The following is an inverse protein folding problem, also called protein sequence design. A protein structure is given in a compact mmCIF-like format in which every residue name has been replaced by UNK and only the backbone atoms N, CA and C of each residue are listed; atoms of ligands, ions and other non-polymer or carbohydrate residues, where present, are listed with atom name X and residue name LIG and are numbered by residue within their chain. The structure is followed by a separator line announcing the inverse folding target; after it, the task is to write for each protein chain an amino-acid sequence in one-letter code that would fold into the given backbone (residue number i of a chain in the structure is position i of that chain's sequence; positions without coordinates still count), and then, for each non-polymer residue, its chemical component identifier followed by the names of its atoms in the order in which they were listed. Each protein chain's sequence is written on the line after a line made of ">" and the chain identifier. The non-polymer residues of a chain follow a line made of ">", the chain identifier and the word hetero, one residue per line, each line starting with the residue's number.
data_IF_222860791166
#
_entry.id   IF_222860791166
#
_cell.length_a   1.000
_cell.length_b   1.000
_cell.length_c   1.000
_cell.angle_alpha   90.00
_cell.angle_beta   90.00
_cell.angle_gamma   90.00
#
_symmetry.space_group_name_H-M   'P 1'
#
loop_
_entity.id
_entity.type
_entity.pdbx_description
1 polymer ?
#
# COMPACT_ATOMS: atom_id res chain seq x y z
N UNK A 1 0.22 -18.59 -17.03
CA UNK A 1 1.97 -18.67 -16.84
C UNK A 1 2.17 -18.21 -15.06
N UNK A 2 3.11 -18.38 -14.46
CA UNK A 2 3.29 -17.59 -13.01
C UNK A 2 3.97 -16.61 -13.74
N UNK A 3 3.63 -15.42 -13.39
CA UNK A 3 4.37 -13.87 -13.56
C UNK A 3 5.64 -14.06 -13.23
N UNK A 4 6.19 -13.66 -13.95
CA UNK A 4 7.99 -13.94 -13.93
C UNK A 4 8.61 -12.30 -13.17
N UNK A 5 7.46 -11.60 -12.95
CA UNK A 5 8.01 -10.07 -12.00
C UNK A 5 8.21 -10.22 -11.06
N UNK A 6 9.98 -9.78 -11.21
CA UNK A 6 10.07 -9.75 -9.13
C UNK A 6 9.54 -8.86 -8.27
N UNK A 7 9.70 -9.92 -7.17
CA UNK A 7 8.58 -9.53 -5.86
C UNK A 7 9.23 -9.29 -4.86
N UNK A 8 9.35 -7.71 -4.45
CA UNK A 8 10.60 -7.85 -2.83
C UNK A 8 9.43 -8.79 -1.56
N UNK A 9 10.73 -10.01 -1.53
CA UNK A 9 10.38 -10.50 -0.80
C UNK A 9 10.40 -10.98 0.40
N UNK A 10 9.77 -10.73 1.73
CA UNK A 10 9.66 -10.28 3.11
C UNK A 10 9.62 -11.50 4.28
N UNK A 11 10.17 -12.85 2.93
CA UNK A 11 9.61 -14.37 3.81
C UNK A 11 11.01 -14.29 4.68
N UNK A 12 10.50 -14.93 6.10
CA UNK A 12 11.91 -15.15 7.19
C UNK A 12 11.90 -14.06 7.76
N UNK A 13 11.65 -12.73 7.32
CA UNK A 13 12.59 -11.39 7.67
C UNK A 13 11.48 -11.04 9.40
N UNK A 14 12.44 -10.04 9.83
CA UNK A 14 12.14 -9.41 10.94
C UNK A 14 12.20 -8.20 10.73
N UNK A 15 11.57 -7.43 9.51
CA UNK A 15 11.67 -6.31 8.78
C UNK A 15 11.25 -5.71 10.02
N UNK A 16 9.71 -5.58 10.68
CA UNK A 16 8.66 -4.87 11.66
C UNK A 16 10.10 -4.09 12.48
N UNK A 17 10.59 -4.93 13.18
CA UNK A 17 11.78 -5.44 14.36
C UNK A 17 12.78 -4.52 14.05
N UNK A 18 13.24 -4.38 12.93
CA UNK A 18 14.56 -4.21 12.72
C UNK A 18 14.30 -2.84 11.75
N UNK A 19 13.33 -2.54 11.06
CA UNK A 19 13.27 -1.22 10.65
C UNK A 19 12.44 -0.37 11.31
N UNK A 20 11.55 -0.56 11.99
CA UNK A 20 10.42 0.24 12.90
C UNK A 20 10.55 0.35 14.30
N UNK A 21 11.26 -0.95 14.58
CA UNK A 21 11.16 -1.43 15.85
C UNK A 21 12.71 -0.79 16.93
N UNK A 22 13.59 -0.70 16.18
CA UNK A 22 15.37 -0.45 16.90
C UNK A 22 15.31 1.05 16.92
N UNK A 23 14.23 1.74 16.51
CA UNK A 23 14.12 3.55 17.19
C UNK A 23 14.58 4.05 16.01
N UNK A 24 14.42 5.50 15.76
CA UNK A 24 14.67 6.88 15.29
C UNK A 24 14.00 6.97 13.80
N UNK A 25 12.35 5.94 14.08
CA UNK A 25 11.53 6.04 12.70
C UNK A 25 10.42 6.72 13.48
N UNK A 26 10.80 6.97 14.49
CA UNK A 26 8.79 7.95 15.08
C UNK A 26 8.66 8.80 14.90
N UNK A 27 9.33 9.87 14.05
CA UNK A 27 8.85 11.03 13.62
C UNK A 27 8.12 10.39 12.28
N UNK A 28 8.74 9.90 11.22
CA UNK A 28 8.44 9.43 10.57
C UNK A 28 7.18 8.48 10.26
N UNK A 29 6.82 7.41 11.35
CA UNK A 29 5.44 6.72 11.70
C UNK A 29 4.59 7.92 11.91
N UNK A 30 4.57 8.51 12.97
CA UNK A 30 4.43 9.61 13.49
C UNK A 30 3.62 10.41 12.08
N UNK A 31 4.24 10.97 11.53
CA UNK A 31 3.93 11.81 10.28
C UNK A 31 3.05 11.10 8.95
N UNK A 32 3.11 9.91 8.95
CA UNK A 32 2.47 9.09 8.04
C UNK A 32 1.43 8.88 8.66
N UNK A 33 0.92 8.32 10.22
CA UNK A 33 -0.48 8.55 10.62
C UNK A 33 -1.29 9.72 10.59
N UNK A 34 -0.82 10.99 10.67
CA UNK A 34 -1.41 12.06 10.41
C UNK A 34 -2.16 11.97 8.99
N UNK A 35 -1.27 12.01 8.27
CA UNK A 35 -1.36 12.19 6.57
C UNK A 35 -2.92 11.06 6.46
N UNK A 36 -2.61 9.53 6.71
CA UNK A 36 -3.23 8.55 6.38
C UNK A 36 -4.76 9.18 7.47
N UNK A 37 -4.95 9.69 8.48
CA UNK A 37 -5.88 10.27 9.40
C UNK A 37 -7.01 11.27 8.20
N UNK A 38 -6.27 12.07 8.04
CA UNK A 38 -6.73 13.14 7.01
C UNK A 38 -7.19 12.84 6.00
N UNK A 39 -6.81 11.47 5.40
CA UNK A 39 -7.05 10.82 4.00
C UNK A 39 -8.32 9.84 4.35
N UNK A 40 -8.07 8.77 5.32
CA UNK A 40 -9.63 7.88 5.36
C UNK A 40 -10.48 7.98 5.50
N UNK A 41 -11.48 7.17 4.79
CA UNK A 41 -12.98 7.83 5.22
C UNK A 41 -12.80 7.28 6.57
N UNK A 42 -14.48 7.90 7.22
CA UNK A 42 -14.61 7.92 8.51
C UNK A 42 -15.66 6.76 8.72
N UNK A 43 -15.94 6.00 7.79
CA UNK A 43 -16.69 4.98 7.53
C UNK A 43 -16.51 3.84 6.80
N UNK A 44 -17.23 2.55 6.70
CA UNK A 44 -17.08 1.61 5.08
C UNK A 44 -17.08 0.56 5.60
N UNK A 45 -17.63 -0.54 4.69
CA UNK A 45 -17.81 -2.10 5.39
C UNK A 45 -16.06 -2.67 5.15
N UNK A 46 -15.48 -2.97 3.74
CA UNK A 46 -14.76 -3.51 3.33
C UNK A 46 -13.73 -2.45 2.59
N UNK A 47 -12.29 -2.78 4.03
CA UNK A 47 -10.97 -1.92 3.13
C UNK A 47 -10.26 -3.00 2.94
N UNK A 48 -9.42 -2.56 1.93
CA UNK A 48 -8.32 -3.27 1.37
C UNK A 48 -6.78 -2.62 1.46
N UNK A 49 -5.84 -3.00 2.57
CA UNK A 49 -4.46 -2.90 3.13
C UNK A 49 -3.39 -3.58 1.76
N UNK A 50 -2.65 -3.02 1.14
CA UNK A 50 -2.12 -3.70 0.41
C UNK A 50 -0.64 -3.20 0.93
N UNK A 51 0.12 -4.82 0.84
CA UNK A 51 1.54 -4.61 1.31
C UNK A 51 1.60 -4.36 3.06
N UNK A 52 0.83 -4.96 3.67
CA UNK A 52 0.25 -4.63 4.93
C UNK A 52 1.42 -4.75 5.72
N UNK A 53 2.43 -5.95 5.66
CA UNK A 53 3.26 -6.24 6.33
C UNK A 53 2.99 -6.78 7.66
N UNK A 54 3.66 -6.35 8.83
CA UNK A 54 3.28 -6.89 9.46
C UNK A 54 2.01 -5.86 10.59
N UNK A 55 1.12 -5.61 9.70
CA UNK A 55 -0.07 -4.56 10.48
C UNK A 55 0.21 -3.09 10.91
N UNK A 56 1.29 -2.59 10.55
CA UNK A 56 1.73 -1.30 11.02
C UNK A 56 0.86 -0.41 11.48
N UNK A 57 0.05 0.24 10.08
CA UNK A 57 -1.09 1.02 9.88
C UNK A 57 -2.56 0.09 9.96
N UNK A 58 -2.61 -0.98 10.09
CA UNK A 58 -3.96 -1.55 10.89
C UNK A 58 -4.61 -1.15 11.05
N UNK A 59 -4.46 -0.59 12.52
CA UNK A 59 -4.89 -0.26 13.56
C UNK A 59 -5.67 1.09 13.41
N UNK A 60 -5.55 2.47 12.18
CA UNK A 60 -6.07 3.64 11.78
C UNK A 60 -7.49 3.19 11.30
N UNK A 61 -7.57 2.05 10.89
CA UNK A 61 -8.74 1.05 9.74
C UNK A 61 -10.03 0.64 10.96
N UNK A 62 -10.38 1.69 11.93
CA UNK A 62 -10.81 0.80 13.10
C UNK A 62 -12.30 1.58 12.56
N UNK A 63 -12.74 2.18 11.66
CA UNK A 63 -13.88 2.67 10.96
C UNK A 63 -14.64 1.83 9.98
N UNK A 64 -13.45 0.91 9.89
CA UNK A 64 -14.43 0.10 8.82
C UNK A 64 -14.67 -1.74 9.59
N UNK A 65 -15.94 -2.51 8.75
CA UNK A 65 -16.51 -3.71 9.64
C UNK A 65 -15.23 -4.58 8.88
N UNK A 66 -14.63 -4.61 8.12
CA UNK A 66 -14.13 -5.66 7.75
C UNK A 66 -12.27 -4.52 7.00
N UNK A 67 -11.50 -5.43 7.33
CA UNK A 67 -10.13 -4.66 6.77
C UNK A 67 -9.67 -6.31 6.23
N UNK A 68 -9.12 -6.42 4.96
CA UNK A 68 -8.14 -7.44 3.99
C UNK A 68 -7.13 -6.97 3.84
N UNK A 69 -6.08 -7.52 4.90
CA UNK A 69 -4.82 -7.06 4.54
C UNK A 69 -4.05 -8.22 3.92
N UNK A 70 -3.38 -7.52 2.78
CA UNK A 70 -2.56 -8.71 1.54
C UNK A 70 -0.86 -8.26 1.54
N UNK A 71 -0.38 -9.48 1.74
CA UNK A 71 0.85 -9.01 1.60
C UNK A 71 1.48 -10.20 1.12
N UNK A 72 2.91 -10.08 0.13
CA UNK A 72 3.24 -11.34 -0.26
C UNK A 72 3.70 -12.06 0.78
N UNK A 73 4.99 -11.63 1.84
CA UNK A 73 4.98 -12.61 2.69
C UNK A 73 4.31 -13.08 3.87
N UNK A 74 4.36 -14.17 4.09
CA UNK A 74 3.47 -14.88 4.85
C UNK A 74 3.66 -14.87 6.12
N UNK A 75 5.58 -14.64 6.15
CA UNK A 75 5.47 -14.57 7.59
C UNK A 75 5.19 -13.35 8.45
N UNK A 76 5.33 -12.06 7.24
CA UNK A 76 4.64 -10.66 7.43
C UNK A 76 3.04 -10.84 8.41
N UNK A 77 2.45 -11.67 7.32
CA UNK A 77 0.75 -11.41 7.67
C UNK A 77 0.94 -12.25 8.89
N UNK A 78 1.64 -13.04 9.36
CA UNK A 78 1.93 -14.25 10.80
C UNK A 78 1.92 -13.15 11.93
N UNK A 79 3.00 -12.03 11.37
CA UNK A 79 3.32 -11.25 12.50
C UNK A 79 2.38 -9.92 12.79
N UNK A 80 1.34 -9.78 11.76
CA UNK A 80 0.00 -8.99 11.26
C UNK A 80 -1.15 -9.47 12.47
N UNK A 81 -1.25 -10.96 12.45
CA UNK A 81 -2.24 -11.88 12.85
C UNK A 81 -1.73 -11.81 14.42
N UNK A 82 -0.69 -11.89 14.63
CA UNK A 82 -0.07 -11.85 16.49
C UNK A 82 -0.29 -10.80 17.19
N UNK A 83 -0.26 -9.65 15.95
CA UNK A 83 0.08 -8.02 16.60
C UNK A 83 -1.85 -7.50 16.84
N UNK A 84 -2.76 -7.77 15.56
CA UNK A 84 -3.82 -7.86 15.92
C UNK A 84 -5.19 -8.47 16.58
N UNK A 85 -4.33 -9.64 17.24
CA UNK A 85 -5.14 -10.63 17.96
C UNK A 85 -6.61 -11.43 16.60
N UNK A 86 -7.23 -11.70 17.20
CA UNK A 86 -8.20 -12.96 15.90
C UNK A 86 -9.51 -12.36 16.47
N UNK A 87 -9.39 -10.94 16.10
CA UNK A 87 -10.64 -10.20 15.69
C UNK A 87 -11.75 -10.35 14.30
N UNK A 88 -12.23 -10.98 14.29
CA UNK A 88 -12.95 -11.65 13.09
C UNK A 88 -13.09 -10.47 11.92
N UNK A 89 -12.81 -9.58 12.27
CA UNK A 89 -12.97 -8.03 11.17
C UNK A 89 -11.67 -8.08 10.24
N UNK A 90 -10.74 -8.97 10.85
CA UNK A 90 -9.31 -9.01 9.80
C UNK A 90 -9.41 -10.02 9.08
N UNK A 91 -8.84 -10.25 7.95
CA UNK A 91 -8.78 -11.14 6.49
C UNK A 91 -7.37 -11.22 6.38
N UNK A 92 -6.56 -12.09 6.82
CA UNK A 92 -5.22 -12.41 6.28
C UNK A 92 -4.99 -12.99 4.88
N UNK A 93 -4.52 -12.36 3.69
CA UNK A 93 -4.31 -13.07 2.01
C UNK A 93 -2.76 -12.73 2.03
N UNK A 94 -1.78 -13.63 2.03
CA UNK A 94 -0.84 -14.05 1.27
C UNK A 94 -1.16 -14.32 -0.26
N UNK A 95 -0.63 -12.82 -1.63
CA UNK A 95 -1.03 -12.61 -2.79
C UNK A 95 0.18 -11.92 -3.38
N UNK A 96 0.19 -12.36 -4.58
CA UNK A 96 0.81 -11.46 -5.02
C UNK A 96 0.14 -9.76 -6.34
N UNK A 97 0.39 -9.20 -5.33
CA UNK A 97 -0.21 -7.45 -5.70
C UNK A 97 -0.59 -7.19 -7.34
N UNK A 98 0.38 -8.20 -8.33
CA UNK A 98 -0.09 -8.00 -9.67
C UNK A 98 -1.28 -8.86 -9.89
N UNK A 99 -1.73 -10.05 -9.32
CA UNK A 99 -2.55 -11.14 -9.17
C UNK A 99 -3.57 -10.91 -7.82
N UNK A 100 -4.39 -10.18 -7.50
CA UNK A 100 -5.00 -9.94 -6.27
C UNK A 100 -6.45 -10.30 -6.53
N UNK A 101 -6.57 -11.73 -5.47
CA UNK A 101 -7.68 -12.74 -5.83
C UNK A 101 -8.72 -12.04 -5.38
N UNK A 102 -9.45 -11.12 -6.05
CA UNK A 102 -10.95 -10.09 -5.69
C UNK A 102 -11.63 -10.10 -6.42
N UNK A 103 -12.96 -10.02 -5.97
CA UNK A 103 -13.93 -9.65 -6.87
C UNK A 103 -13.58 -8.19 -7.60
N UNK A 104 -14.32 -7.84 -8.67
CA UNK A 104 -14.22 -6.23 -9.21
C UNK A 104 -15.08 -5.82 -8.04
N UNK A 105 -14.71 -4.63 -7.63
CA UNK A 105 -15.48 -3.84 -6.57
C UNK A 105 -15.95 -4.25 -5.17
N UNK A 106 -15.48 -5.32 -4.83
CA UNK A 106 -15.12 -5.82 -3.58
C UNK A 106 -15.31 -4.54 -2.90
N UNK A 107 -14.59 -3.88 -2.75
CA UNK A 107 -13.73 -3.02 -1.48
C UNK A 107 -14.08 -1.03 -1.76
N UNK A 108 -15.30 -0.59 -0.33
CA UNK A 108 -15.41 0.46 -0.32
C UNK A 108 -14.06 1.31 -0.27
N UNK A 109 -12.97 1.47 -0.08
CA UNK A 109 -11.66 2.05 -0.21
C UNK A 109 -10.60 1.19 0.29
N UNK A 110 -9.32 0.92 -0.08
CA UNK A 110 -7.57 1.13 0.18
C UNK A 110 -6.67 1.67 0.28
N UNK A 111 -5.85 1.16 0.64
CA UNK A 111 -4.59 2.16 0.85
C UNK A 111 -3.11 0.92 0.17
N UNK A 112 -2.23 1.78 0.29
CA UNK A 112 -0.89 1.00 -0.44
C UNK A 112 0.13 2.03 0.23
N UNK A 113 0.83 1.90 1.24
CA UNK A 113 2.33 2.78 1.81
C UNK A 113 3.40 1.58 2.14
N UNK A 114 3.91 2.85 1.33
CA UNK A 114 5.46 1.91 1.71
C UNK A 114 5.83 0.33 0.97
N UNK A 115 4.51 0.27 -0.07
CA UNK A 115 4.80 -0.77 -1.20
C UNK A 115 5.28 -0.14 -2.47
N UNK A 116 4.81 0.59 -3.32
CA UNK A 116 4.49 1.12 -4.63
C UNK A 116 6.48 1.35 -4.80
N UNK A 117 7.70 1.74 -4.43
CA UNK A 117 8.88 1.65 -4.37
C UNK A 117 9.53 0.21 -4.23
N UNK A 118 8.54 -1.29 -3.95
CA UNK A 118 8.83 -2.15 -4.83
C UNK A 118 8.85 -2.77 -5.90
N UNK A 119 8.14 -2.12 -6.17
CA UNK A 119 7.10 -2.63 -7.66
C UNK A 119 8.36 -2.35 -9.00
N UNK A 120 7.87 -2.96 -9.86
CA UNK A 120 8.35 -2.92 -11.23
C UNK A 120 7.41 -2.70 -12.25
N UNK A 121 6.27 -2.91 -11.83
CA UNK A 121 5.34 -2.69 -12.95
C UNK A 121 4.60 -1.94 -11.78
N UNK A 122 4.22 -0.56 -11.76
CA UNK A 122 3.65 0.15 -10.70
C UNK A 122 2.26 0.18 -11.62
N UNK A 123 2.28 0.58 -12.98
CA UNK A 123 0.82 0.73 -13.48
C UNK A 123 -0.11 -0.37 -13.50
N UNK A 124 0.85 -1.53 -13.61
CA UNK A 124 0.12 -3.21 -13.43
C UNK A 124 -0.45 -3.36 -12.25
N UNK A 125 -0.03 -2.76 -10.82
CA UNK A 125 0.09 -3.32 -9.73
C UNK A 125 -1.64 -2.28 -9.07
N UNK A 126 -1.52 -0.93 -10.00
CA UNK A 126 -2.68 0.08 -9.41
C UNK A 126 -3.99 -0.33 -10.29
N UNK A 127 -3.42 -1.22 -11.65
CA UNK A 127 -4.97 -1.73 -12.35
C UNK A 127 -5.80 -2.70 -11.67
N UNK A 128 -5.04 -3.93 -10.73
CA UNK A 128 -5.51 -4.71 -9.84
C UNK A 128 -5.58 -3.83 -9.04
N UNK A 129 -5.33 -2.88 -7.95
CA UNK A 129 -6.31 -2.11 -7.02
C UNK A 129 -7.36 -1.70 -7.34
N UNK A 130 -7.49 -1.09 -8.71
CA UNK A 130 -8.28 0.06 -9.36
C UNK A 130 -9.81 -0.95 -9.19
N UNK A 131 -9.16 -2.21 -9.75
CA UNK A 131 -10.42 -3.12 -9.89
C UNK A 131 -11.19 -3.83 -9.43
N UNK A 132 -10.61 -3.67 -7.96
CA UNK A 132 -10.98 -4.77 -6.81
C UNK A 132 -12.04 -3.03 -5.82
N UNK A 133 -11.72 -2.22 -5.81
CA UNK A 133 -12.20 -1.12 -5.88
C UNK A 133 -13.17 -1.01 -6.45
N UNK A 134 -14.67 -0.22 -5.58
CA UNK A 134 -16.26 0.10 -6.47
C UNK A 134 -16.37 1.02 -6.83
N UNK A 135 -17.01 1.80 -7.93
CA UNK A 135 -17.04 3.07 -8.54
C UNK A 135 -17.05 4.25 -6.93
N UNK A 136 -17.14 5.31 -6.96
CA UNK A 136 -17.04 5.87 -5.50
C UNK A 136 -16.32 6.04 -4.53
N UNK A 137 -15.36 4.51 -4.48
CA UNK A 137 -14.71 3.84 -3.60
C UNK A 137 -13.47 4.89 -3.32
N UNK A 138 -12.67 5.18 -2.37
CA UNK A 138 -11.09 5.67 -1.88
C UNK A 138 -10.15 5.08 -2.20
N UNK A 139 -9.07 5.85 -2.74
CA UNK A 139 -7.66 4.51 -2.75
C UNK A 139 -6.80 6.29 -1.74
N UNK A 140 -5.71 5.34 -1.47
CA UNK A 140 -4.66 5.67 -0.48
C UNK A 140 -3.60 5.78 -0.94
N UNK A 141 -2.75 6.13 -1.93
CA UNK A 141 -1.12 5.43 -2.29
C UNK A 141 -0.25 6.22 -1.76
N UNK A 142 0.86 5.94 -1.15
CA UNK A 142 2.50 6.19 -0.79
C UNK A 142 3.05 5.75 -1.85
N UNK A 143 4.42 6.97 -1.95
CA UNK A 143 5.43 6.75 -2.91
C UNK A 143 6.16 7.17 -2.82
N UNK A 144 7.47 6.36 -2.98
CA UNK A 144 8.85 7.60 -2.92
C UNK A 144 9.52 8.21 -3.95
N UNK A 145 9.73 9.29 -3.49
CA UNK A 145 9.49 10.55 -4.10
C UNK A 145 11.17 10.88 -5.07
N UNK A 146 11.45 10.61 -5.94
CA UNK A 146 12.87 11.00 -6.55
C UNK A 146 12.81 12.66 -6.49
N UNK A 147 12.08 13.38 -6.72
CA UNK A 147 12.04 14.49 -6.62
C UNK A 147 12.41 15.47 -5.11
N UNK A 148 12.75 14.65 -4.45
CA UNK A 148 12.72 15.65 -3.20
C UNK A 148 14.09 16.37 -2.77
N UNK A 149 13.76 17.47 -1.95
CA UNK A 149 14.83 18.74 -1.83
C UNK A 149 16.11 18.45 -1.52
N UNK A 150 16.89 16.80 -0.78
CA UNK A 150 17.90 16.55 -0.90
C UNK A 150 18.72 16.06 -1.94
N UNK A 151 17.83 15.36 -2.83
CA UNK A 151 17.96 14.68 -4.26
C UNK A 151 18.08 16.14 -5.72
N UNK A 152 17.66 16.93 -4.99
CA UNK A 152 17.71 18.24 -5.90
C UNK A 152 18.87 19.11 -5.64
N UNK A 153 19.14 18.80 -4.43
CA UNK A 153 20.22 19.64 -3.91
C UNK A 153 21.92 18.61 -4.25
N UNK A 154 21.45 17.89 -4.19
CA UNK A 154 23.01 16.99 -4.61
C UNK A 154 23.03 16.61 -6.05
N UNK A 155 22.06 16.99 -6.81
CA UNK A 155 22.08 17.02 -8.21
C UNK A 155 22.42 18.50 -8.81
N UNK A 156 21.93 19.40 -8.37
CA UNK A 156 23.02 20.83 -8.76
C UNK A 156 24.40 20.99 -8.15
N UNK A 157 24.29 20.27 -7.38
CA UNK A 157 26.03 20.37 -6.87
C UNK A 157 26.60 19.07 -7.54
N UNK A 158 26.53 18.18 -8.17
CA UNK A 158 27.02 17.43 -9.30
C UNK A 158 27.55 16.16 -8.33
N UNK A 159 26.57 16.08 -7.26
CA UNK A 159 27.10 15.06 -6.11
C UNK A 159 26.01 13.51 -6.56
N UNK A 160 25.40 13.78 -7.51
CA UNK A 160 24.56 12.74 -7.80
C UNK A 160 24.23 12.84 -9.81
N UNK A 161 24.40 11.64 -9.80
CA UNK A 161 24.53 11.50 -11.61
C UNK A 161 23.21 11.78 -12.50
N UNK A 162 21.75 10.82 -11.45
CA UNK A 162 20.27 11.16 -12.02
C UNK A 162 19.97 12.26 -11.86
N UNK A 163 19.16 12.54 -12.82
CA UNK A 163 18.27 13.97 -12.56
C UNK A 163 16.80 13.63 -11.76
N UNK A 164 16.74 14.10 -10.71
CA UNK A 164 15.18 14.69 -9.81
C UNK A 164 13.79 14.64 -10.83
N UNK A 165 14.44 15.64 -12.08
CA UNK A 165 13.44 16.46 -12.54
C UNK A 165 13.15 15.16 -14.28
N UNK A 166 13.54 14.44 -14.28
CA UNK A 166 13.37 13.33 -14.99
C UNK A 166 12.26 12.04 -14.61
N UNK A 167 11.24 12.25 -15.63
CA UNK A 167 10.32 11.06 -15.30
C UNK A 167 10.18 10.03 -15.28
N UNK A 168 11.76 9.56 -15.65
CA UNK A 168 12.17 8.26 -15.61
C UNK A 168 12.32 7.20 -13.95
N UNK A 169 11.64 6.51 -13.52
CA UNK A 169 12.17 5.83 -12.37
C UNK A 169 13.60 5.46 -11.86
N UNK A 170 13.90 5.63 -10.90
CA UNK A 170 15.53 5.16 -10.32
C UNK A 170 15.57 4.31 -9.21
N UNK A 171 16.00 3.47 -9.37
CA UNK A 171 16.24 2.43 -8.77
C UNK A 171 17.72 2.49 -8.11
N UNK A 172 17.75 2.65 -6.78
CA UNK A 172 18.83 3.09 -6.05
C UNK A 172 19.21 1.85 -5.26
N UNK A 173 18.58 0.38 -5.12
CA UNK A 173 18.67 -0.54 -4.86
C UNK A 173 17.86 -1.89 -5.01
N UNK A 174 18.59 -2.83 -5.46
CA UNK A 174 17.79 -3.77 -5.75
C UNK A 174 15.82 -4.14 -5.36
N UNK A 175 15.40 -3.86 -6.67
CA UNK A 175 13.78 -3.85 -5.92
C UNK A 175 13.75 -2.11 -5.14
N UNK A 176 14.16 -1.42 -5.22
CA UNK A 176 13.67 -0.45 -4.48
C UNK A 176 13.94 0.68 -5.37
N UNK A 177 12.53 1.70 -5.82
CA UNK A 177 12.53 2.40 -6.96
C UNK A 177 12.43 4.13 -5.98
N UNK A 178 12.63 5.17 -6.28
CA UNK A 178 12.10 6.51 -6.22
C UNK A 178 11.25 6.94 -7.54
N UNK A 179 10.34 7.18 -7.38
CA UNK A 179 9.58 7.70 -8.41
C UNK A 179 9.29 9.49 -8.92
N UNK A 180 9.40 10.01 -10.06
CA UNK A 180 8.99 11.35 -9.69
C UNK A 180 7.26 11.49 -9.72
N UNK A 181 6.79 12.48 -9.22
CA UNK A 181 5.53 12.54 -8.84
C UNK A 181 4.54 12.61 -10.59
N UNK A 182 5.22 12.96 -11.23
CA UNK A 182 4.35 13.34 -12.19
C UNK A 182 4.14 12.34 -13.15
N UNK A 183 5.02 11.07 -12.81
CA UNK A 183 4.78 10.19 -13.58
C UNK A 183 3.81 8.80 -12.93
N UNK A 184 3.90 8.91 -11.32
CA UNK A 184 2.89 8.58 -10.57
C UNK A 184 1.63 9.00 -10.83
N UNK A 185 1.44 10.73 -10.87
CA UNK A 185 0.47 10.97 -11.33
C UNK A 185 -0.23 10.35 -12.68
N UNK A 186 0.09 10.08 -13.98
CA UNK A 186 -0.30 9.80 -14.99
C UNK A 186 -0.92 8.47 -14.81
N UNK A 187 0.21 7.62 -13.91
CA UNK A 187 -0.02 6.05 -13.44
C UNK A 187 -1.79 5.70 -13.13
N UNK A 188 -1.90 6.55 -12.02
CA UNK A 188 -3.07 6.94 -11.64
C UNK A 188 -4.16 7.31 -11.98
N UNK A 189 -3.88 8.21 -13.27
CA UNK A 189 -5.03 8.84 -14.30
C UNK A 189 -5.46 7.30 -15.41
N UNK A 190 -4.28 7.00 -15.72
CA UNK A 190 -4.24 5.82 -17.10
C UNK A 190 -4.91 4.51 -16.60
N UNK A 191 -4.72 4.04 -15.06
CA UNK A 191 -5.57 3.57 -14.08
C UNK A 191 -6.82 3.56 -13.76
N UNK A 192 -7.23 4.74 -14.34
CA UNK A 192 -8.63 5.42 -13.73
C UNK A 192 -8.77 5.75 -12.47
N UNK A 193 -8.10 6.21 -11.61
CA UNK A 193 -8.06 7.00 -10.41
C UNK A 193 -7.80 8.61 -10.65
N UNK A 194 -9.33 9.37 -10.19
CA UNK A 194 -9.38 10.73 -9.53
C UNK A 194 -8.43 11.00 -8.58
N UNK A 195 -7.36 11.90 -9.35
CA UNK A 195 -6.74 12.18 -7.99
C UNK A 195 -7.45 13.17 -7.38
N UNK A 196 -7.31 13.82 -5.81
CA UNK A 196 -8.98 14.46 -4.79
C UNK A 196 -7.55 15.55 -4.15
N UNK A 197 -6.41 14.79 -3.63
CA UNK A 197 -5.63 15.56 -2.73
C UNK A 197 -4.38 14.78 -2.75
N UNK A 198 -2.68 15.77 -2.38
CA UNK A 198 -1.84 14.85 -2.10
C UNK A 198 -0.98 15.71 -0.98
N UNK A 199 -0.75 14.92 -0.35
CA UNK A 199 -0.15 15.23 1.18
C UNK A 199 1.75 14.92 1.39
N UNK A 200 2.58 16.07 1.29
CA UNK A 200 4.03 15.64 1.20
C UNK A 200 4.55 15.68 2.73
N UNK A 201 4.98 14.73 2.93
CA UNK A 201 5.38 13.57 4.44
C UNK A 201 7.04 13.61 5.11
N UNK A 202 7.20 13.78 5.77
CA UNK A 202 8.88 13.83 5.88
C UNK A 202 9.81 15.03 5.39
N UNK A 203 9.33 15.76 6.10
CA UNK A 203 9.90 17.59 5.92
C UNK A 203 11.22 17.64 6.34
N UNK A 204 10.76 17.37 7.76
CA UNK A 204 12.20 17.26 9.03
C UNK A 204 12.82 15.94 8.99
N UNK A 205 13.11 15.44 8.00
CA UNK A 205 13.50 14.18 7.73
C UNK A 205 15.22 14.16 8.10
N UNK A 206 15.96 15.27 8.93
CA UNK A 206 17.48 15.38 9.03
C UNK A 206 17.79 14.79 10.27
N UNK A 207 18.87 14.14 10.26
CA UNK A 207 19.51 13.66 11.56
C UNK A 207 19.19 14.91 12.49
N UNK A 208 20.10 15.81 12.00
CA UNK A 208 20.65 17.13 13.30
C UNK A 208 18.98 17.28 13.81
N UNK A 209 17.80 17.17 13.34
CA UNK A 209 16.80 17.96 13.81
C UNK A 209 16.36 16.91 14.54
N UNK A 210 16.07 15.78 14.17
CA UNK A 210 15.53 14.27 15.05
C UNK A 210 16.63 14.08 16.33
N UNK A 211 17.61 14.41 16.75
CA UNK A 211 18.84 14.60 17.43
C UNK A 211 18.16 15.45 18.29
N UNK A 212 17.54 17.00 18.24
CA UNK A 212 17.59 17.92 18.87
C UNK A 212 16.12 18.35 19.63
N UNK A 213 15.30 17.54 18.39
CA UNK A 213 13.70 18.02 18.68
C UNK A 213 13.29 16.63 19.08
N UNK A 214 12.13 16.24 19.72
CA UNK A 214 10.90 15.60 19.83
C UNK A 214 10.11 14.98 18.49
N UNK A 215 10.47 13.42 18.35
CA UNK A 215 9.76 13.11 17.60
C UNK A 215 8.20 13.55 16.72
N UNK A 216 7.49 13.72 18.48
CA UNK A 216 5.95 14.31 18.48
C UNK A 216 5.83 15.78 18.13
N UNK A 217 6.84 16.98 17.98
CA UNK A 217 6.83 17.99 17.67
C UNK A 217 7.09 17.99 16.22
N UNK A 218 8.35 17.34 16.08
CA UNK A 218 8.16 17.06 14.77
C UNK A 218 7.44 16.68 13.55
N UNK A 219 6.85 15.95 14.22
CA UNK A 219 5.96 15.27 13.41
C UNK A 219 4.27 15.98 12.96
N UNK A 220 4.13 17.00 14.63
CA UNK A 220 3.17 18.28 14.62
C UNK A 220 3.02 19.02 13.86
N UNK A 221 4.43 19.51 13.16
CA UNK A 221 5.32 20.55 12.45
C UNK A 221 5.00 20.05 11.06
N UNK A 222 5.19 18.68 10.58
CA UNK A 222 4.74 18.18 9.38
C UNK A 222 3.97 17.87 9.29
N UNK A 223 2.58 17.72 9.95
CA UNK A 223 1.30 17.09 9.82
C UNK A 223 0.62 19.01 9.45
N UNK A 224 1.23 20.24 9.90
CA UNK A 224 0.75 21.58 9.06
C UNK A 224 1.32 22.08 8.30
N UNK A 225 2.47 21.32 7.74
CA UNK A 225 3.29 21.65 6.64
C UNK A 225 2.52 20.44 5.21
N UNK A 226 1.87 19.63 5.54
CA UNK A 226 1.26 18.43 4.60
C UNK A 226 0.39 18.73 3.33
N UNK A 227 -0.64 20.00 3.54
CA UNK A 227 -1.13 20.53 2.75
C UNK A 227 -0.58 21.07 1.69
N UNK A 228 0.46 21.50 1.59
CA UNK A 228 1.24 21.93 0.59
C UNK A 228 1.94 20.69 -0.69
N UNK A 229 1.63 19.56 -0.36
CA UNK A 229 1.56 18.88 -1.40
C UNK A 229 0.77 18.64 -2.16
N UNK A 230 -0.70 19.28 -2.33
CA UNK A 230 -1.25 19.76 -3.30
C UNK A 230 -0.83 20.51 -4.13
N UNK A 231 0.17 21.17 -4.11
CA UNK A 231 1.27 22.35 -5.09
C UNK A 231 2.67 21.95 -5.30
N UNK A 232 2.97 21.65 -4.13
CA UNK A 232 4.71 21.29 -4.63
C UNK A 232 4.84 19.74 -3.64
N UNK A 233 5.78 18.98 -4.47
CA UNK A 233 6.60 17.77 -3.83
C UNK A 233 7.58 17.38 -3.75
N UNK A 234 8.22 18.20 -2.42
CA UNK A 234 9.80 18.11 -2.75
C UNK A 234 10.51 17.22 -1.34
N UNK A 235 9.60 16.45 -0.82
CA UNK A 235 9.87 15.63 0.22
C UNK A 235 9.87 14.40 0.20
N UNK A 236 10.52 13.40 0.85
CA UNK A 236 10.78 12.21 0.36
C UNK A 236 9.80 11.42 -0.08
N UNK A 237 8.50 11.38 0.64
CA UNK A 237 7.46 10.96 0.91
C UNK A 237 6.12 11.46 0.34
N UNK A 238 5.13 11.07 -0.62
CA UNK A 238 3.98 11.69 -1.26
C UNK A 238 2.97 11.16 -0.81
N UNK A 239 1.91 11.33 -0.47
CA UNK A 239 0.85 10.50 -0.06
C UNK A 239 -0.63 11.18 -1.22
N UNK A 240 -1.03 10.47 -1.88
CA UNK A 240 -2.27 10.95 -2.39
C UNK A 240 -3.55 10.28 -2.42
N UNK A 241 -4.41 10.60 -2.38
CA UNK A 241 -5.91 10.67 -2.28
C UNK A 241 -6.51 10.39 -3.48
N UNK A 242 -7.18 9.42 -3.96
CA UNK A 242 -7.51 9.10 -5.35
C UNK A 242 -9.32 8.71 -5.15
N UNK A 243 -10.01 8.96 -6.01
CA UNK A 243 -11.47 8.31 -5.78
C UNK A 243 -11.42 7.43 -7.12
N UNK A 244 -11.70 6.47 -7.29
CA UNK A 244 -12.80 5.41 -8.22
C UNK A 244 -13.80 6.05 -8.89
N UNK A 245 -13.82 6.26 -10.20
CA UNK A 245 -14.75 7.23 -10.89
C UNK A 245 -16.13 6.36 -10.85
N UNK A 246 -17.09 7.13 -11.13
CA UNK A 246 -18.85 7.25 -11.02
C UNK A 246 -19.00 6.55 -9.60
N UNK A 247 -20.71 6.29 -9.94
CA UNK A 247 -21.18 5.85 -8.74
C UNK A 247 -21.82 4.34 -9.04
N UNK A 248 -21.96 3.62 -8.05
CA UNK A 248 -21.98 2.48 -8.12
C UNK A 248 -22.95 1.93 -6.56
N UNK A 249 -23.88 1.50 -6.37
CA UNK A 249 -24.39 0.55 -5.11
C UNK A 249 -23.13 -0.74 -4.57
N UNK A 250 -22.82 -0.60 -3.56
CA UNK A 250 -21.86 -1.40 -3.33
C UNK A 250 -22.56 -2.64 -3.28
N UNK A 251 -22.01 -3.83 -3.59
CA UNK A 251 -22.36 -4.99 -3.78
C UNK A 251 -22.49 -5.65 -2.04
N UNK A 252 -23.30 -6.31 -2.43
CA UNK A 252 -23.80 -7.11 -1.15
C UNK A 252 -22.82 -8.44 -0.58
N UNK A 253 -22.03 -7.91 0.01
CA UNK A 253 -20.82 -8.99 0.40
C UNK A 253 -21.17 -9.60 1.82
N UNK A 254 -21.88 -10.42 2.09
CA UNK A 254 -22.06 -10.58 3.53
C UNK A 254 -20.71 -11.71 3.85
N UNK A 255 -19.92 -11.96 3.27
CA UNK A 255 -18.75 -13.06 3.73
C UNK A 255 -17.14 -12.78 3.05
N UNK A 256 -16.11 -13.10 3.41
CA UNK A 256 -14.91 -12.97 2.95
C UNK A 256 -15.09 -13.86 1.49
N UNK A 257 -16.24 -15.41 1.40
CA UNK A 257 -15.82 -15.82 0.46
C UNK A 257 -16.49 -15.25 -1.02
N UNK A 258 -17.26 -14.13 -0.72
CA UNK A 258 -18.02 -13.70 -1.59
C UNK A 258 -16.86 -12.61 -2.62
N UNK A 259 -15.79 -12.08 -1.90
CA UNK A 259 -15.05 -11.33 -2.36
C UNK A 259 -13.60 -12.05 -2.80
N UNK A 260 -13.49 -13.56 -2.41
CA UNK A 260 -12.15 -14.08 -2.89
C UNK A 260 -12.37 -14.44 -4.48
N UNK A 261 -11.67 -14.54 -4.57
CA UNK A 261 -11.33 -15.12 -6.44
C UNK A 261 -10.10 -15.57 -6.63
N UNK A 262 -10.13 -16.37 -8.06
CA UNK A 262 -8.96 -17.53 -8.40
C UNK A 262 -7.85 -16.18 -9.32
N UNK A 263 -6.79 -15.75 -8.88
CA UNK A 263 -6.16 -14.66 -9.05
C UNK A 263 -5.09 -15.43 -10.46
N UNK A 264 -6.22 -16.29 -10.71
CA UNK A 264 -5.51 -16.59 -12.48
C UNK A 264 -6.46 -16.43 -13.20
N UNK A 265 -7.78 -16.72 -13.07
CA UNK A 265 -8.49 -16.65 -13.71
C UNK A 265 -10.05 -16.00 -13.17
N UNK A 266 -9.96 -15.31 -12.37
CA UNK A 266 -10.88 -14.38 -11.50
C UNK A 266 -12.22 -15.63 -11.11
N UNK A 267 -12.13 -16.45 -11.58
CA UNK A 267 -13.16 -17.52 -11.35
C UNK A 267 -13.46 -17.83 -9.71
N UNK A 268 -14.88 -17.99 -9.38
CA UNK A 268 -15.31 -18.50 -8.36
C UNK A 268 -14.50 -19.68 -7.47
N UNK A 269 -14.34 -19.36 -6.22
CA UNK A 269 -13.79 -20.76 -5.38
C UNK A 269 -14.30 -21.28 -4.33
N UNK A 270 -14.38 -21.86 -4.16
CA UNK A 270 -15.44 -23.05 -3.41
C UNK A 270 -14.63 -24.00 -2.41
N UNK A 271 -14.78 -24.21 -1.23
CA UNK A 271 -13.91 -24.91 -0.12
C UNK A 271 -13.72 -24.25 1.20
N UNK A 272 -13.14 -24.53 1.98
CA UNK A 272 -12.76 -24.21 3.34
C UNK A 272 -11.08 -23.98 3.55
N UNK A 273 -10.80 -25.46 3.94
CA UNK A 273 -9.36 -25.63 3.90
C UNK A 273 -9.00 -25.47 2.71
N UNK A 274 -9.07 -26.04 1.58
CA UNK A 274 -8.50 -25.65 0.12
C UNK A 274 -9.65 -24.82 -0.48
N UNK A 275 -9.08 -24.04 -1.36
CA UNK A 275 -10.28 -23.41 -1.92
C UNK A 275 -10.05 -23.77 -3.66
N UNK A 276 -10.83 -24.48 -4.17
CA UNK A 276 -11.04 -24.84 -5.57
C UNK A 276 -11.35 -23.94 -6.10
N UNK A 277 -10.82 -23.74 -7.39
CA UNK A 277 -11.30 -22.74 -8.97
C UNK A 277 -12.53 -23.69 -9.15
N UNK A 278 -13.62 -22.91 -9.58
CA UNK A 278 -14.95 -23.66 -10.47
C UNK A 278 -14.23 -23.67 -12.07
N UNK A 279 -13.81 -22.54 -12.32
CA UNK A 279 -13.58 -22.52 -13.55
C UNK A 279 -12.14 -22.63 -13.98
N UNK A 280 -11.49 -23.12 -13.54
CA UNK A 280 -9.64 -23.67 -13.99
C UNK A 280 -9.34 -24.40 -13.30
N UNK A 281 -9.56 -25.25 -12.40
CA UNK A 281 -9.34 -26.52 -10.98
C UNK A 281 -8.18 -26.08 -10.44
N UNK A 282 -7.68 -25.19 -10.15
CA UNK A 282 -6.66 -24.55 -9.35
C UNK A 282 -6.83 -24.99 -7.72
N UNK A 283 -5.87 -24.93 -6.73
CA UNK A 283 -6.45 -25.15 -5.49
C UNK A 283 -5.58 -24.39 -4.76
N UNK A 284 -6.07 -23.56 -3.69
CA UNK A 284 -5.52 -22.51 -2.98
C UNK A 284 -5.28 -22.95 -1.83
N UNK A 285 -4.70 -22.70 -0.57
CA UNK A 285 -4.12 -23.15 0.93
C UNK A 285 -5.33 -22.01 1.34
N UNK A 286 -5.87 -22.08 2.67
CA UNK A 286 -6.36 -22.13 3.76
C UNK A 286 -5.53 -22.90 5.07
N UNK A 287 -4.59 -21.84 5.41
CA UNK A 287 -3.73 -22.59 6.40
C UNK A 287 -3.63 -21.80 7.86
N UNK A 288 -3.56 -21.97 9.12
CA UNK A 288 -3.03 -20.84 9.81
C UNK A 288 -3.60 -19.44 9.84
N UNK A 289 -4.67 -19.73 9.27
CA UNK A 289 -5.52 -18.39 9.32
C UNK A 289 -5.60 -17.05 8.08
N UNK A 290 -4.53 -17.78 7.56
CA UNK A 290 -4.34 -17.01 6.01
C UNK A 290 -4.91 -17.94 4.80
N UNK A 291 -5.07 -17.20 4.20
CA UNK A 291 -5.74 -17.58 2.48
C UNK A 291 -3.87 -17.65 1.59
N UNK A 292 -3.86 -18.61 1.17
CA UNK A 292 -2.17 -18.53 0.47
C UNK A 292 -2.67 -18.85 -1.11
N UNK A 293 -2.11 -17.44 -1.64
CA UNK A 293 -2.35 -16.94 -3.38
C UNK A 293 -1.26 -17.30 -3.87
N UNK A 294 -0.62 -17.36 -3.49
CA UNK A 294 0.84 -16.77 -4.25
C UNK A 294 1.08 -18.10 -5.59
N UNK A 295 1.25 -19.44 -5.03
CA UNK A 295 1.15 -20.52 -5.23
C UNK A 295 0.21 -21.83 -5.46
N UNK A 296 -0.43 -22.30 -6.76
CA UNK A 296 -1.49 -23.54 -6.52
C UNK A 296 -0.70 -24.86 -5.64
N UNK A 297 -1.79 -25.45 -5.10
CA UNK A 297 -1.32 -26.42 -4.65
C UNK A 297 -1.34 -27.80 -5.51
#
# INVERSE_FOLDING_TARGET
>A
MIDSRPVCNYEGSNYQADFWGKGGREYEDRAEQIALRAFLPKAGGWFLEVGAGAGRQTPLLEAFEHVVLVDYSRTQLQQARARLGSDARYTFVAANVYHLPFAPGAFDGGMMVRVMHHLVDGPGALREVHAALRPGGSFILEFANKQNWKAIARYLLGLQRWSPFSPEPVEFANLNFDFHPRTVRCWLTEAGFGIVAQRTVSHYRLGLLKRIFPPALLAALDGWAQPTGNWMQFTPSVFVKCAVAGQGEPMPIASVADILRCPVCKGQLQGEAELGCVGCGRRWAFQDGLYDFKEPL
#
